data_IF_333726047015
#
_entry.id   IF_333726047015
#
_cell.length_a   1.000
_cell.length_b   1.000
_cell.length_c   1.000
_cell.angle_alpha   90.00
_cell.angle_beta   90.00
_cell.angle_gamma   90.00
#
_symmetry.space_group_name_H-M   'P 1'
#
loop_
_entity.id
_entity.type
_entity.pdbx_description
1 polymer ?
#
# COMPACT_ATOMS: atom_id res chain seq x y z
N UNK A 1 47.72 57.65 18.97
CA UNK A 1 47.23 56.60 17.46
C UNK A 1 46.24 55.80 18.39
N UNK A 2 44.95 56.31 18.07
CA UNK A 2 43.99 55.11 18.29
C UNK A 2 43.43 54.46 17.48
N UNK A 3 43.50 52.85 17.69
CA UNK A 3 43.52 51.96 16.79
C UNK A 3 42.18 51.32 17.21
N UNK A 4 40.97 51.65 16.43
CA UNK A 4 39.40 51.44 16.80
C UNK A 4 39.41 49.83 16.21
N UNK A 5 39.64 48.73 16.85
CA UNK A 5 39.66 47.18 16.20
C UNK A 5 37.81 47.29 16.24
N UNK A 6 37.42 47.02 14.71
CA UNK A 6 35.94 46.45 14.36
C UNK A 6 35.60 44.95 14.76
N UNK A 7 34.94 45.15 15.42
CA UNK A 7 34.91 43.12 16.02
C UNK A 7 33.92 42.17 14.95
N UNK A 8 35.06 41.39 14.40
CA UNK A 8 34.43 40.04 13.40
C UNK A 8 33.63 39.35 14.29
N UNK A 9 32.19 39.36 14.09
CA UNK A 9 31.44 38.00 14.24
C UNK A 9 31.89 36.61 13.70
N UNK A 10 32.07 35.76 14.90
CA UNK A 10 32.59 34.45 14.23
C UNK A 10 31.40 33.63 14.63
N UNK A 11 30.11 33.53 13.35
CA UNK A 11 29.46 32.66 13.55
C UNK A 11 29.74 31.60 12.60
N UNK A 12 29.87 30.23 13.27
CA UNK A 12 29.62 28.84 13.10
C UNK A 12 30.60 28.05 13.86
N UNK A 13 30.03 27.84 15.23
CA UNK A 13 30.63 26.34 16.06
C UNK A 13 30.19 25.29 15.57
N UNK A 14 30.30 24.40 14.20
CA UNK A 14 30.36 23.06 14.64
C UNK A 14 30.79 22.33 15.61
N UNK A 15 29.86 22.23 16.61
CA UNK A 15 30.79 21.61 17.62
C UNK A 15 31.39 19.81 17.54
N UNK A 16 32.36 20.06 16.58
CA UNK A 16 33.26 18.26 16.93
C UNK A 16 34.06 18.81 18.16
N UNK A 17 33.67 17.84 18.63
CA UNK A 17 34.68 17.27 19.85
C UNK A 17 34.67 18.74 21.05
N UNK A 18 33.48 19.90 20.88
CA UNK A 18 32.83 20.52 21.92
C UNK A 18 31.93 19.51 22.73
N UNK A 19 31.64 20.28 24.16
CA UNK A 19 31.03 19.74 25.22
C UNK A 19 29.48 20.00 25.41
N UNK A 20 29.68 21.18 24.28
CA UNK A 20 28.36 22.05 24.27
C UNK A 20 28.24 22.76 23.14
N UNK A 21 27.88 21.39 22.13
CA UNK A 21 27.03 22.45 20.65
C UNK A 21 26.10 23.27 20.81
N UNK A 22 26.05 24.06 19.95
CA UNK A 22 24.92 25.44 19.39
C UNK A 22 24.60 25.08 17.68
N UNK A 23 24.98 23.92 17.31
CA UNK A 23 25.43 23.49 16.01
C UNK A 23 24.63 24.56 14.86
N UNK A 24 25.59 24.66 13.57
CA UNK A 24 25.46 25.08 12.02
C UNK A 24 26.08 24.24 11.12
N UNK A 25 25.76 22.45 11.25
CA UNK A 25 26.47 21.82 10.35
C UNK A 25 25.93 21.74 8.97
N UNK A 26 26.70 21.88 7.92
CA UNK A 26 26.15 22.00 6.60
C UNK A 26 27.21 20.90 5.91
N UNK A 27 27.02 20.13 5.36
CA UNK A 27 27.66 19.59 4.25
C UNK A 27 26.92 19.21 2.96
N UNK A 28 27.69 19.75 1.94
CA UNK A 28 27.25 19.75 0.51
C UNK A 28 27.99 19.06 -0.23
N UNK A 29 27.16 17.80 0.07
CA UNK A 29 27.38 16.22 -0.74
C UNK A 29 27.01 15.34 0.06
N UNK A 30 27.34 14.18 -0.35
CA UNK A 30 27.14 12.91 0.32
C UNK A 30 27.82 12.94 1.78
N UNK A 31 26.64 12.15 2.76
CA UNK A 31 27.41 11.61 4.54
C UNK A 31 27.44 10.45 4.19
N UNK A 32 28.65 9.65 3.96
CA UNK A 32 29.11 8.18 4.52
C UNK A 32 28.98 7.77 5.98
N UNK A 33 28.55 7.28 6.48
CA UNK A 33 28.75 7.10 7.66
C UNK A 33 28.40 5.43 7.89
N UNK A 34 29.14 4.53 8.88
CA UNK A 34 29.51 3.19 8.73
C UNK A 34 28.39 2.52 8.94
N UNK A 35 29.13 1.44 7.73
CA UNK A 35 27.76 0.72 7.55
C UNK A 35 28.45 -1.18 7.67
N UNK A 36 27.60 -1.98 8.33
CA UNK A 36 28.30 -3.00 8.59
C UNK A 36 27.14 -4.05 8.44
N UNK A 37 27.10 -5.48 7.72
CA UNK A 37 26.38 -6.50 7.32
C UNK A 37 27.25 -7.65 8.10
N UNK A 38 26.31 -8.00 9.15
CA UNK A 38 25.80 -9.30 9.79
C UNK A 38 25.65 -10.27 9.24
N UNK A 39 26.55 -11.63 9.83
CA UNK A 39 26.15 -12.67 9.20
C UNK A 39 26.38 -14.12 10.40
N UNK A 40 26.94 -13.49 11.30
CA UNK A 40 27.15 -14.47 12.76
C UNK A 40 25.86 -14.44 13.53
N UNK A 41 26.05 -15.80 14.08
CA UNK A 41 24.84 -15.77 15.53
C UNK A 41 25.62 -14.99 16.52
N UNK A 42 24.35 -14.06 16.72
CA UNK A 42 24.57 -13.21 17.99
C UNK A 42 25.51 -11.87 17.44
N UNK A 43 24.95 -10.65 17.84
CA UNK A 43 26.34 -9.85 17.78
C UNK A 43 26.23 -8.66 18.81
N UNK A 44 27.75 -7.77 19.58
CA UNK A 44 27.61 -7.20 20.35
C UNK A 44 28.01 -5.88 19.71
N UNK A 45 26.94 -4.90 19.40
CA UNK A 45 27.01 -3.60 18.54
C UNK A 45 28.00 -2.88 19.27
N UNK A 46 28.94 -2.37 18.05
CA UNK A 46 30.45 -1.32 18.75
C UNK A 46 30.14 -0.26 18.90
N UNK A 47 30.47 0.62 19.73
CA UNK A 47 30.12 1.84 19.62
C UNK A 47 30.91 2.86 18.22
N UNK A 48 31.51 2.31 17.58
CA UNK A 48 31.27 2.87 15.98
C UNK A 48 30.82 2.43 15.26
N UNK A 49 29.96 1.63 15.52
CA UNK A 49 28.94 0.72 14.43
C UNK A 49 27.91 1.84 14.39
N UNK A 50 27.11 2.22 13.03
CA UNK A 50 26.11 3.26 12.66
C UNK A 50 24.88 2.61 12.26
N UNK A 51 25.07 2.15 10.59
CA UNK A 51 23.92 1.09 10.31
C UNK A 51 24.80 0.31 10.42
N UNK A 52 23.71 -1.13 10.55
CA UNK A 52 24.11 -2.21 10.79
C UNK A 52 23.09 -3.19 9.81
N UNK A 53 23.02 -4.42 8.59
CA UNK A 53 22.05 -5.03 8.09
C UNK A 53 22.22 -6.44 9.08
N UNK A 54 21.66 -6.98 8.87
CA UNK A 54 21.46 -8.53 9.58
C UNK A 54 21.32 -9.19 8.12
N UNK A 55 21.84 -10.36 7.99
CA UNK A 55 21.84 -11.42 6.54
C UNK A 55 22.06 -12.50 6.86
N UNK A 56 22.11 -13.11 8.22
CA UNK A 56 21.92 -14.48 8.72
C UNK A 56 20.96 -15.51 8.35
N UNK A 57 21.35 -16.61 9.00
CA UNK A 57 20.28 -17.90 8.72
C UNK A 57 19.69 -18.28 9.50
N UNK A 58 19.74 -17.75 11.04
CA UNK A 58 19.41 -18.20 12.54
C UNK A 58 18.42 -17.04 12.85
N UNK A 59 18.01 -17.40 13.38
CA UNK A 59 17.60 -16.30 14.86
C UNK A 59 18.38 -15.89 15.72
N UNK A 60 18.57 -14.35 15.70
CA UNK A 60 19.70 -14.03 16.55
C UNK A 60 19.46 -13.04 17.65
N UNK A 61 20.47 -12.20 18.09
CA UNK A 61 20.79 -11.57 19.37
C UNK A 61 21.70 -10.34 19.18
N UNK A 62 21.16 -9.05 19.00
CA UNK A 62 21.81 -7.88 18.97
C UNK A 62 22.17 -7.22 20.32
N UNK A 63 23.71 -6.89 21.09
CA UNK A 63 23.23 -6.57 22.39
C UNK A 63 24.20 -5.32 22.13
N UNK A 64 23.05 -3.89 22.37
CA UNK A 64 23.69 -2.64 22.56
C UNK A 64 24.85 -2.68 23.46
N UNK A 65 25.63 -1.80 23.24
CA UNK A 65 26.63 -0.71 24.15
C UNK A 65 26.24 -1.10 25.55
N UNK A 66 27.13 -1.16 26.38
CA UNK A 66 26.90 -0.61 28.05
C UNK A 66 26.96 0.88 28.41
N UNK A 67 25.77 1.16 28.32
CA UNK A 67 25.86 2.61 28.91
C UNK A 67 26.44 2.82 30.28
N UNK A 68 27.36 3.67 30.51
CA UNK A 68 28.00 3.96 31.90
C UNK A 68 27.90 5.65 31.92
N UNK A 69 29.21 5.75 32.92
CA UNK A 69 29.24 7.44 33.15
C UNK A 69 30.18 7.92 32.05
N UNK A 70 30.83 8.82 31.75
CA UNK A 70 31.74 9.69 31.58
C UNK A 70 32.10 9.40 29.64
N UNK A 71 32.69 8.87 29.25
CA UNK A 71 33.46 8.39 27.98
C UNK A 71 32.55 7.16 27.90
N UNK A 72 31.88 6.43 28.29
CA UNK A 72 30.90 5.52 27.96
C UNK A 72 29.29 6.22 28.20
N UNK A 73 28.88 7.13 28.43
CA UNK A 73 27.60 8.00 28.35
C UNK A 73 26.85 7.81 26.89
N UNK A 74 27.63 7.42 25.60
CA UNK A 74 26.95 7.40 24.24
C UNK A 74 25.86 8.26 24.21
N UNK A 75 25.47 9.26 25.18
CA UNK A 75 24.27 10.30 24.90
C UNK A 75 24.19 10.60 23.28
N UNK A 76 23.14 10.77 22.73
CA UNK A 76 22.90 10.94 21.26
C UNK A 76 23.11 9.90 20.33
N UNK A 77 23.91 9.06 21.04
CA UNK A 77 24.51 8.07 19.61
C UNK A 77 23.22 6.65 19.21
N UNK A 78 23.29 7.02 17.75
CA UNK A 78 21.60 6.59 17.19
C UNK A 78 22.95 5.19 16.78
N UNK A 79 22.15 4.03 16.65
CA UNK A 79 22.08 2.72 15.72
C UNK A 79 21.01 2.65 14.79
N UNK A 80 21.10 2.34 13.60
CA UNK A 80 20.46 1.86 12.54
C UNK A 80 20.23 0.69 12.43
N UNK A 81 19.12 -0.01 12.39
CA UNK A 81 19.31 -1.81 12.44
C UNK A 81 18.32 -1.69 11.26
N UNK A 82 18.61 -2.81 10.49
CA UNK A 82 17.75 -3.27 9.71
C UNK A 82 17.90 -4.94 9.57
N UNK A 83 16.63 -5.74 9.34
CA UNK A 83 16.58 -6.87 9.37
C UNK A 83 16.41 -7.23 7.74
N UNK A 84 17.24 -8.01 6.72
CA UNK A 84 17.09 -8.36 5.52
C UNK A 84 17.58 -9.79 5.37
N UNK A 85 16.96 -10.11 6.56
CA UNK A 85 17.44 -11.77 6.72
C UNK A 85 15.91 -12.65 6.77
N UNK A 86 16.14 -13.88 6.42
CA UNK A 86 14.70 -15.05 6.53
C UNK A 86 14.55 -15.32 8.19
N UNK A 87 15.41 -14.74 9.32
CA UNK A 87 14.99 -15.20 10.79
C UNK A 87 14.67 -14.07 11.64
N UNK A 88 14.21 -13.77 12.99
CA UNK A 88 14.29 -12.75 13.76
C UNK A 88 15.41 -11.97 14.54
N UNK A 89 15.72 -10.76 14.50
CA UNK A 89 17.00 -10.32 14.99
C UNK A 89 15.88 -10.00 16.95
N UNK A 90 16.72 -10.41 17.93
CA UNK A 90 16.39 -9.90 19.29
C UNK A 90 16.96 -8.76 19.44
N UNK A 91 16.92 -7.68 19.29
CA UNK A 91 17.75 -6.89 20.30
C UNK A 91 17.18 -6.37 21.73
N UNK A 92 18.84 -6.50 22.39
CA UNK A 92 18.81 -6.29 23.60
C UNK A 92 19.63 -5.25 24.42
N UNK A 93 19.63 -4.38 25.64
CA UNK A 93 20.09 -3.29 26.30
C UNK A 93 20.99 -4.42 27.03
N UNK A 94 22.64 -3.84 27.20
CA UNK A 94 23.69 -4.68 27.77
C UNK A 94 22.95 -4.21 29.49
N UNK A 95 23.71 -5.52 29.86
CA UNK A 95 23.67 -5.27 31.38
C UNK A 95 22.01 -5.14 32.34
N UNK A 96 21.76 -4.08 33.62
CA UNK A 96 20.89 -3.52 33.74
C UNK A 96 19.96 -2.30 32.60
N UNK A 97 20.30 -2.69 31.47
CA UNK A 97 19.65 -1.09 31.00
C UNK A 97 18.55 -1.80 30.12
N UNK A 98 17.39 -1.22 30.16
CA UNK A 98 16.50 -1.52 29.27
C UNK A 98 16.21 -0.50 27.88
N UNK A 99 15.70 -0.84 26.71
CA UNK A 99 14.85 0.05 26.10
C UNK A 99 13.85 1.07 26.23
N UNK A 100 13.17 2.00 25.80
CA UNK A 100 12.20 2.72 26.00
C UNK A 100 11.47 2.98 24.73
N UNK A 101 10.38 1.83 24.56
CA UNK A 101 9.42 1.77 23.80
C UNK A 101 8.35 2.70 23.55
N UNK A 102 7.71 3.01 25.03
CA UNK A 102 6.79 3.61 25.65
C UNK A 102 7.49 4.12 27.07
N UNK A 103 5.97 4.47 27.84
CA UNK A 103 6.16 4.74 29.17
C UNK A 103 6.84 3.28 30.30
N UNK A 104 6.95 2.37 29.44
CA UNK A 104 7.47 0.79 30.17
C UNK A 104 8.38 0.42 29.83
N UNK A 105 9.73 0.71 30.43
CA UNK A 105 10.81 0.29 29.92
C UNK A 105 11.03 -1.41 29.39
N UNK A 106 11.70 -1.97 28.75
CA UNK A 106 11.87 -3.11 28.28
C UNK A 106 13.30 -3.87 28.16
N UNK A 107 13.50 -4.59 28.63
CA UNK A 107 14.89 -5.81 28.16
C UNK A 107 15.37 -5.95 26.99
N UNK A 108 14.35 -6.07 25.83
CA UNK A 108 14.44 -6.52 24.61
C UNK A 108 13.28 -6.23 23.65
N UNK A 109 13.64 -6.21 22.75
CA UNK A 109 12.76 -6.05 21.61
C UNK A 109 12.82 -6.95 20.09
N UNK A 110 11.83 -7.19 19.18
CA UNK A 110 12.02 -8.56 18.40
C UNK A 110 12.12 -7.44 17.18
N UNK A 111 13.16 -7.19 16.23
CA UNK A 111 13.51 -6.95 14.85
C UNK A 111 12.51 -8.05 13.61
N UNK A 112 11.58 -8.11 13.64
CA UNK A 112 10.69 -9.29 12.48
C UNK A 112 11.67 -9.19 11.11
N UNK A 113 11.99 -9.87 10.22
CA UNK A 113 11.99 -9.97 8.74
C UNK A 113 11.61 -9.24 8.01
N UNK A 114 12.60 -7.70 7.16
CA UNK A 114 12.05 -7.19 6.40
C UNK A 114 12.05 -5.72 7.07
N UNK A 115 12.01 -5.83 8.85
CA UNK A 115 11.89 -4.27 9.84
C UNK A 115 13.31 -3.86 9.54
N UNK A 116 12.93 -2.40 10.16
CA UNK A 116 14.20 -1.26 10.47
C UNK A 116 13.61 -0.63 11.60
N UNK A 117 14.60 -0.46 12.66
CA UNK A 117 14.75 -0.01 14.19
C UNK A 117 15.92 1.03 14.15
N UNK A 118 15.48 2.37 14.68
CA UNK A 118 16.77 3.17 15.23
C UNK A 118 16.62 3.21 16.75
N UNK A 119 17.40 3.25 17.39
CA UNK A 119 17.38 3.08 18.52
C UNK A 119 18.67 4.30 19.29
N UNK A 120 18.47 5.30 20.12
CA UNK A 120 19.31 6.30 20.62
C UNK A 120 19.70 6.05 21.95
N UNK A 121 20.51 6.44 22.35
CA UNK A 121 21.18 6.65 23.78
C UNK A 121 20.54 7.69 24.34
N UNK A 122 19.67 7.99 25.49
CA UNK A 122 19.59 8.90 26.03
C UNK A 122 20.47 9.46 27.48
N UNK A 123 20.17 10.43 27.97
CA UNK A 123 20.98 11.06 28.89
C UNK A 123 20.35 10.14 30.66
N UNK A 124 19.45 8.92 30.88
CA UNK A 124 19.53 7.95 31.67
C UNK A 124 21.00 7.05 31.96
N UNK A 125 21.13 7.03 33.72
CA UNK A 125 22.37 6.06 33.64
C UNK A 125 21.77 4.79 34.07
N UNK A 126 20.41 4.52 34.39
CA UNK A 126 19.89 3.21 34.63
C UNK A 126 18.46 3.07 34.31
N UNK A 127 17.92 2.12 33.93
CA UNK A 127 16.92 1.98 33.49
C UNK A 127 16.38 2.93 32.21
N UNK A 128 15.71 2.55 30.75
CA UNK A 128 15.49 3.17 30.08
C UNK A 128 16.29 3.93 29.27
N UNK A 129 17.31 3.38 29.10
CA UNK A 129 18.81 4.14 28.22
C UNK A 129 18.71 4.28 26.96
N UNK A 130 18.21 3.44 26.04
CA UNK A 130 17.75 3.56 24.62
C UNK A 130 16.48 3.80 24.59
N UNK A 131 16.30 4.93 23.39
CA UNK A 131 15.19 5.17 23.33
C UNK A 131 15.00 4.75 21.87
N UNK A 132 13.59 3.80 21.42
CA UNK A 132 13.03 3.66 19.85
C UNK A 132 12.56 4.99 19.61
N UNK A 133 13.82 5.38 18.94
CA UNK A 133 13.10 6.97 18.42
C UNK A 133 12.57 6.23 16.54
N UNK A 134 12.58 5.75 16.23
CA UNK A 134 12.16 4.95 14.79
C UNK A 134 11.94 3.46 14.92
N UNK A 135 10.72 2.72 14.52
CA UNK A 135 10.54 1.41 14.16
C UNK A 135 9.76 1.95 12.73
N UNK A 136 10.12 0.46 11.91
CA UNK A 136 9.40 0.70 10.41
C UNK A 136 9.18 -1.08 10.30
N UNK A 137 7.92 -1.23 10.63
CA UNK A 137 7.73 -2.73 10.20
C UNK A 137 7.93 -3.27 8.78
N UNK A 138 7.80 -4.14 8.45
CA UNK A 138 7.60 -4.67 7.21
C UNK A 138 6.58 -4.32 6.16
N UNK A 139 6.18 -3.91 5.17
CA UNK A 139 5.14 -3.25 4.14
C UNK A 139 3.83 -4.63 4.54
N UNK A 140 3.13 -4.61 5.36
CA UNK A 140 2.48 -5.39 5.34
C UNK A 140 0.84 -5.13 4.57
N UNK A 141 1.41 -5.63 3.30
CA UNK A 141 0.50 -5.72 1.86
C UNK A 141 0.09 -6.93 2.15
N UNK A 142 -0.28 -7.97 2.88
CA UNK A 142 -1.03 -9.16 3.03
C UNK A 142 -2.04 -8.76 1.72
N UNK A 143 -2.35 -7.69 1.31
CA UNK A 143 -3.30 -7.23 0.54
C UNK A 143 -2.77 -7.11 -0.95
N UNK A 144 -3.17 -7.81 -2.27
CA UNK A 144 -3.42 -6.82 -3.63
C UNK A 144 -4.19 -6.45 -3.81
N UNK A 145 -4.31 -5.42 -3.89
CA UNK A 145 -5.98 -4.02 -4.81
C UNK A 145 -5.45 -3.76 -6.23
N UNK A 146 -6.61 -3.69 -6.55
CA UNK A 146 -6.66 -3.16 -8.29
C UNK A 146 -7.77 -2.76 -8.14
N UNK A 147 -7.90 -1.10 -8.70
CA UNK A 147 -9.23 -0.77 -9.48
C UNK A 147 -9.29 -0.02 -10.60
N UNK A 148 -10.66 -0.55 -11.17
CA UNK A 148 -10.89 0.29 -12.37
C UNK A 148 -12.30 0.78 -12.21
N UNK A 149 -12.52 1.39 -13.36
CA UNK A 149 -13.85 2.21 -13.79
C UNK A 149 -14.05 1.69 -14.96
N UNK A 150 -14.98 1.27 -15.38
CA UNK A 150 -16.03 0.24 -16.47
C UNK A 150 -16.78 1.26 -17.33
N UNK A 151 -17.13 0.68 -18.26
CA UNK A 151 -18.47 1.20 -18.86
C UNK A 151 -19.68 0.05 -18.58
N UNK A 152 -20.69 0.41 -18.71
CA UNK A 152 -21.73 -0.44 -18.77
C UNK A 152 -22.72 -0.18 -19.82
N UNK A 153 -22.56 -0.50 -20.75
CA UNK A 153 -23.05 -0.33 -22.20
C UNK A 153 -24.55 0.34 -22.41
N UNK A 154 -25.41 0.48 -23.31
CA UNK A 154 -26.76 0.59 -23.63
C UNK A 154 -27.45 -0.70 -23.76
N UNK A 155 -29.02 -0.63 -23.12
CA UNK A 155 -29.28 -1.90 -22.86
C UNK A 155 -29.64 -2.39 -24.70
N UNK A 156 -29.18 -3.75 -24.81
CA UNK A 156 -29.64 -4.25 -26.21
C UNK A 156 -30.82 -4.58 -27.00
N UNK A 157 -31.72 -3.89 -26.16
CA UNK A 157 -33.51 -4.30 -26.63
C UNK A 157 -34.05 -3.02 -26.34
N UNK A 158 -34.24 -2.59 -27.67
CA UNK A 158 -34.89 -1.06 -27.62
C UNK A 158 -33.95 0.29 -27.68
N UNK A 159 -33.15 0.00 -27.98
CA UNK A 159 -32.21 1.03 -28.27
C UNK A 159 -31.27 0.97 -29.60
N UNK A 160 -29.92 1.78 -29.23
CA UNK A 160 -29.50 1.75 -31.06
C UNK A 160 -28.54 1.09 -31.02
N UNK A 161 -27.95 0.51 -29.83
CA UNK A 161 -26.87 -0.13 -29.55
C UNK A 161 -26.96 -1.77 -29.24
N UNK A 162 -27.07 -2.72 -30.11
CA UNK A 162 -27.33 -4.15 -30.15
C UNK A 162 -26.42 -5.02 -29.28
N UNK A 163 -26.58 -6.09 -28.82
CA UNK A 163 -26.06 -7.10 -28.52
C UNK A 163 -24.78 -7.23 -28.95
N UNK A 164 -23.73 -7.79 -28.92
CA UNK A 164 -22.59 -8.25 -29.87
C UNK A 164 -22.16 -8.97 -28.87
N UNK A 165 -21.65 -10.16 -29.26
CA UNK A 165 -20.21 -11.13 -29.20
C UNK A 165 -19.04 -10.54 -29.89
N UNK A 166 -17.64 -10.91 -29.27
CA UNK A 166 -16.25 -11.31 -29.95
C UNK A 166 -15.32 -9.51 -30.01
N UNK A 167 -15.79 -9.19 -29.22
CA UNK A 167 -15.40 -8.14 -29.37
C UNK A 167 -15.58 -7.03 -30.58
N UNK A 168 -17.05 -7.19 -31.32
CA UNK A 168 -17.18 -6.40 -32.66
C UNK A 168 -17.76 -5.00 -32.39
N UNK A 169 -17.87 -4.75 -30.94
CA UNK A 169 -18.17 -2.93 -30.94
C UNK A 169 -16.87 -2.69 -29.17
N UNK A 170 -15.69 -1.64 -30.25
CA UNK A 170 -15.06 -1.11 -29.06
C UNK A 170 -15.09 0.42 -28.56
N UNK A 171 -16.29 1.10 -28.80
CA UNK A 171 -16.51 1.81 -28.13
C UNK A 171 -16.72 2.20 -26.67
N UNK A 172 -17.71 1.28 -26.17
CA UNK A 172 -17.49 0.34 -24.65
C UNK A 172 -16.24 0.12 -23.75
N UNK A 173 -14.88 0.33 -24.37
CA UNK A 173 -14.06 0.12 -23.58
C UNK A 173 -13.34 1.19 -22.61
N UNK A 174 -12.61 0.65 -22.04
CA UNK A 174 -12.17 1.45 -20.76
C UNK A 174 -10.66 1.23 -20.45
N UNK A 175 -9.84 2.51 -20.29
CA UNK A 175 -8.64 2.38 -20.31
C UNK A 175 -7.22 3.09 -21.22
N UNK A 176 -6.42 2.74 -21.06
CA UNK A 176 -5.25 2.97 -22.02
C UNK A 176 -4.26 2.10 -21.98
N UNK A 177 -3.62 2.13 -23.11
CA UNK A 177 -1.92 1.20 -23.47
C UNK A 177 -2.63 -0.40 -22.56
N UNK A 178 -1.21 -1.04 -21.58
CA UNK A 178 -1.77 -2.49 -20.73
C UNK A 178 -2.58 -2.23 -19.82
N UNK A 179 -3.38 -1.22 -19.45
CA UNK A 179 -4.58 -1.40 -18.74
C UNK A 179 -5.72 -0.83 -19.33
N UNK A 180 -6.37 -1.78 -20.22
CA UNK A 180 -7.05 -1.81 -20.61
C UNK A 180 -8.27 -2.54 -20.91
N UNK A 181 -9.20 -2.52 -20.56
CA UNK A 181 -10.57 -3.64 -20.26
C UNK A 181 -11.11 -3.59 -21.91
N UNK A 182 -11.58 -4.56 -22.17
CA UNK A 182 -12.83 -4.83 -23.38
C UNK A 182 -14.11 -5.31 -22.95
N UNK A 183 -14.88 -4.53 -23.91
CA UNK A 183 -16.48 -4.90 -23.46
C UNK A 183 -16.48 -6.53 -24.73
N UNK A 184 -16.18 -7.23 -23.99
CA UNK A 184 -15.75 -8.32 -25.57
C UNK A 184 -17.00 -8.80 -25.90
N UNK A 185 -18.14 -9.09 -24.89
CA UNK A 185 -19.65 -9.20 -25.13
C UNK A 185 -20.52 -8.36 -24.16
N UNK A 186 -21.99 -8.44 -24.44
CA UNK A 186 -23.20 -8.36 -23.67
C UNK A 186 -24.33 -8.75 -24.58
N UNK A 187 -25.23 -9.32 -23.51
CA UNK A 187 -26.34 -9.44 -23.70
C UNK A 187 -27.44 -9.47 -22.78
N UNK A 188 -28.40 -8.90 -23.18
CA UNK A 188 -29.53 -8.34 -22.88
C UNK A 188 -31.01 -8.63 -22.45
N UNK A 189 -31.18 -8.68 -21.64
CA UNK A 189 -32.95 -9.49 -21.19
C UNK A 189 -33.82 -8.62 -20.56
N UNK A 190 -35.10 -8.50 -21.20
CA UNK A 190 -35.89 -7.15 -21.37
C UNK A 190 -36.53 -7.86 -19.71
N UNK A 191 -37.25 -6.44 -19.00
CA UNK A 191 -37.96 -6.94 -17.87
C UNK A 191 -38.74 -7.88 -18.48
N UNK A 192 -39.71 -8.21 -17.57
CA UNK A 192 -41.32 -8.87 -17.67
C UNK A 192 -42.31 -8.90 -16.38
N UNK A 193 -43.34 -8.47 -16.39
CA UNK A 193 -44.63 -8.07 -15.59
C UNK A 193 -45.47 -8.75 -15.94
N UNK A 194 -45.64 -10.03 -14.83
CA UNK A 194 -47.02 -10.93 -15.03
C UNK A 194 -47.51 -10.91 -13.54
N UNK A 195 -48.73 -11.08 -13.21
CA UNK A 195 -49.67 -11.07 -11.86
C UNK A 195 -48.67 -11.86 -10.79
N UNK A 196 -47.87 -12.61 -11.51
CA UNK A 196 -47.30 -13.37 -10.31
C UNK A 196 -46.14 -13.21 -9.88
N UNK A 197 -44.88 -12.47 -10.84
CA UNK A 197 -44.26 -12.11 -10.79
C UNK A 197 -43.46 -10.76 -11.10
N UNK A 198 -42.64 -10.04 -11.42
CA UNK A 198 -41.87 -8.87 -11.79
C UNK A 198 -40.04 -9.36 -12.23
N UNK A 199 -39.61 -9.13 -13.20
CA UNK A 199 -38.69 -9.22 -13.43
C UNK A 199 -37.97 -7.92 -14.27
N UNK A 200 -37.01 -7.70 -13.55
CA UNK A 200 -35.76 -6.26 -13.71
C UNK A 200 -35.51 -6.29 -15.71
N UNK A 201 -35.11 -5.61 -16.19
CA UNK A 201 -34.28 -5.63 -17.67
C UNK A 201 -32.98 -5.26 -17.02
N UNK A 202 -31.88 -6.49 -17.19
CA UNK A 202 -30.78 -7.05 -16.91
C UNK A 202 -30.14 -7.13 -17.83
N UNK A 203 -28.54 -6.77 -18.36
CA UNK A 203 -27.79 -7.48 -19.28
C UNK A 203 -26.28 -8.19 -18.37
N UNK A 204 -25.96 -9.56 -19.20
CA UNK A 204 -24.90 -10.01 -18.47
C UNK A 204 -23.45 -9.19 -19.64
N UNK A 205 -22.51 -8.67 -18.95
CA UNK A 205 -21.25 -8.33 -19.64
C UNK A 205 -19.77 -8.97 -19.34
N UNK A 206 -19.57 -9.15 -20.32
CA UNK A 206 -17.99 -10.46 -20.01
C UNK A 206 -16.84 -9.02 -20.49
N UNK A 207 -16.43 -8.59 -19.76
CA UNK A 207 -14.82 -7.49 -19.96
C UNK A 207 -13.95 -8.92 -20.04
N UNK A 208 -12.75 -8.41 -20.89
CA UNK A 208 -11.40 -8.65 -20.37
C UNK A 208 -10.08 -7.97 -20.72
N UNK A 209 -9.72 -7.99 -19.61
CA UNK A 209 -8.49 -7.42 -19.48
C UNK A 209 -7.20 -7.85 -20.26
N UNK A 210 -6.46 -6.81 -21.00
CA UNK A 210 -5.31 -6.14 -21.76
C UNK A 210 -4.72 -6.70 -21.53
N UNK A 211 -3.67 -6.29 -19.94
CA UNK A 211 -2.76 -6.38 -19.25
C UNK A 211 -2.38 -8.05 -19.03
N UNK A 212 -1.28 -7.87 -18.01
CA UNK A 212 -0.58 -9.56 -17.72
C UNK A 212 -2.16 -10.19 -16.74
N UNK A 213 -2.56 -11.18 -17.20
CA UNK A 213 -3.54 -11.83 -16.27
C UNK A 213 -3.23 -11.69 -14.62
N UNK A 214 -4.17 -11.46 -13.78
CA UNK A 214 -4.41 -11.14 -12.37
C UNK A 214 -3.97 -12.84 -12.09
N UNK A 215 -3.50 -12.75 -10.99
CA UNK A 215 -3.77 -13.90 -9.93
C UNK A 215 -4.98 -14.08 -9.12
N UNK A 216 -5.99 -14.61 -9.95
CA UNK A 216 -7.10 -14.91 -9.11
C UNK A 216 -7.46 -15.81 -7.74
N UNK A 217 -6.53 -16.41 -7.61
CA UNK A 217 -6.67 -17.20 -6.19
C UNK A 217 -6.71 -16.42 -5.48
N UNK A 218 -8.42 -16.27 -4.37
CA UNK A 218 -8.75 -15.65 -3.46
C UNK A 218 -8.85 -14.30 -3.82
N UNK A 219 -9.13 -13.54 -5.19
CA UNK A 219 -9.57 -12.61 -5.62
C UNK A 219 -10.83 -12.49 -5.07
N UNK A 220 -11.05 -11.41 -4.81
CA UNK A 220 -12.65 -10.94 -4.47
C UNK A 220 -13.20 -9.64 -5.18
N UNK A 221 -13.91 -9.41 -6.28
CA UNK A 221 -14.32 -8.14 -6.67
C UNK A 221 -15.52 -7.89 -6.04
N UNK A 222 -15.26 -6.13 -5.76
CA UNK A 222 -16.33 -5.31 -4.97
C UNK A 222 -16.60 -4.66 -6.18
N UNK A 223 -17.95 -4.54 -6.15
CA UNK A 223 -18.49 -4.05 -7.47
C UNK A 223 -19.89 -2.77 -7.03
N UNK A 224 -19.63 -1.30 -7.77
CA UNK A 224 -20.59 -0.26 -7.16
C UNK A 224 -20.79 -0.02 -8.99
N UNK A 225 -22.47 -0.14 -9.44
CA UNK A 225 -22.45 1.12 -10.36
C UNK A 225 -22.94 2.64 -9.89
N UNK A 226 -22.23 3.51 -10.73
CA UNK A 226 -22.53 4.73 -10.51
C UNK A 226 -22.76 5.22 -11.51
N UNK A 227 -22.98 6.59 -11.84
CA UNK A 227 -24.20 7.29 -12.97
C UNK A 227 -23.38 8.36 -13.35
N UNK A 228 -22.74 8.54 -14.79
CA UNK A 228 -21.92 9.24 -15.15
C UNK A 228 -23.04 10.31 -16.27
N UNK A 229 -24.51 10.12 -15.74
CA UNK A 229 -25.63 10.98 -16.34
C UNK A 229 -26.26 11.79 -15.41
N UNK A 230 -26.88 12.87 -15.76
CA UNK A 230 -28.02 13.97 -14.97
C UNK A 230 -29.23 12.52 -14.32
N UNK A 231 -29.33 11.57 -15.01
CA UNK A 231 -30.85 10.67 -14.66
C UNK A 231 -30.64 10.07 -13.13
N UNK A 232 -31.90 10.29 -12.45
CA UNK A 232 -31.64 9.28 -11.39
C UNK A 232 -31.58 7.96 -11.42
N UNK A 233 -31.51 7.25 -12.34
CA UNK A 233 -31.32 5.61 -12.85
C UNK A 233 -30.82 5.03 -11.71
N UNK A 234 -31.22 4.21 -10.93
CA UNK A 234 -31.09 3.52 -9.72
C UNK A 234 -30.24 1.32 -10.30
N UNK A 235 -28.73 1.48 -10.47
CA UNK A 235 -28.62 0.11 -11.14
C UNK A 235 -27.76 -0.98 -9.94
N UNK A 236 -27.63 -1.93 -9.81
CA UNK A 236 -26.84 -3.06 -9.34
C UNK A 236 -26.33 -3.70 -9.91
N UNK A 237 -25.28 -3.72 -9.77
CA UNK A 237 -24.14 -4.79 -10.28
C UNK A 237 -24.25 -5.87 -9.71
N UNK A 238 -23.65 -7.48 -10.09
CA UNK A 238 -23.33 -8.31 -9.45
C UNK A 238 -21.94 -9.03 -9.82
N UNK A 239 -22.01 -9.75 -9.49
CA UNK A 239 -20.36 -10.76 -9.86
C UNK A 239 -20.99 -12.12 -10.53
N UNK A 240 -20.18 -12.26 -11.15
CA UNK A 240 -20.86 -14.11 -12.16
C UNK A 240 -19.29 -14.44 -11.61
N UNK A 241 -18.36 -14.15 -12.65
CA UNK A 241 -17.05 -14.63 -12.49
C UNK A 241 -15.83 -14.28 -12.62
N UNK A 242 -14.99 -14.85 -12.15
CA UNK A 242 -13.43 -13.76 -12.91
C UNK A 242 -12.42 -15.15 -12.89
N UNK A 243 -12.34 -14.85 -14.17
CA UNK A 243 -11.37 -16.19 -14.25
C UNK A 243 -10.46 -15.70 -15.87
N UNK A 244 -9.07 -16.59 -15.62
CA UNK A 244 -7.93 -16.57 -16.83
C UNK A 244 -8.30 -17.36 -18.00
N UNK A 245 -9.52 -16.69 -19.10
CA UNK A 245 -9.89 -18.12 -19.74
C UNK A 245 -10.36 -16.91 -21.29
N UNK A 246 -9.51 -15.98 -20.93
CA UNK A 246 -9.92 -15.13 -22.33
C UNK A 246 -8.37 -14.81 -23.38
N UNK A 247 -8.66 -14.72 -24.15
CA UNK A 247 -7.19 -14.78 -25.30
C UNK A 247 -5.85 -14.43 -25.06
N UNK A 248 -5.32 -15.87 -25.09
CA UNK A 248 -4.26 -16.15 -24.37
C UNK A 248 -3.88 -15.86 -22.87
N UNK A 249 -4.70 -16.60 -22.20
CA UNK A 249 -4.95 -16.61 -21.15
C UNK A 249 -5.58 -15.12 -20.28
N UNK A 250 -5.61 -14.36 -20.72
CA UNK A 250 -6.22 -13.41 -19.97
C UNK A 250 -7.36 -13.12 -18.92
N UNK A 251 -7.30 -12.50 -18.69
CA UNK A 251 -8.55 -11.96 -17.17
C UNK A 251 -9.84 -11.86 -17.92
N UNK A 252 -10.77 -12.75 -17.56
CA UNK A 252 -12.29 -12.04 -17.93
C UNK A 252 -12.96 -12.19 -16.28
N UNK A 253 -13.48 -10.65 -16.35
CA UNK A 253 -14.43 -10.60 -15.51
C UNK A 253 -16.26 -9.88 -16.15
N UNK A 254 -17.33 -11.22 -15.68
CA UNK A 254 -18.36 -11.53 -16.24
C UNK A 254 -18.89 -10.49 -14.73
N UNK A 255 -19.91 -10.37 -15.27
CA UNK A 255 -21.42 -9.53 -14.40
C UNK A 255 -22.21 -9.48 -14.85
N UNK A 256 -23.04 -9.15 -13.84
CA UNK A 256 -24.96 -8.97 -14.26
C UNK A 256 -25.09 -7.52 -13.64
N UNK A 257 -25.80 -6.71 -14.77
CA UNK A 257 -26.06 -4.93 -13.96
C UNK A 257 -27.89 -5.19 -14.00
N UNK A 258 -28.27 -5.49 -13.56
CA UNK A 258 -30.08 -4.99 -13.55
C UNK A 258 -30.14 -3.49 -13.28
N UNK A 259 -31.15 -2.57 -13.59
CA UNK A 259 -31.95 -1.93 -13.72
C UNK A 259 -33.03 -1.79 -12.10
N UNK A 260 -32.81 -1.53 -11.11
CA UNK A 260 -34.06 -1.44 -10.25
C UNK A 260 -35.06 -0.53 -9.89
N UNK A 261 -34.97 0.55 -9.96
CA UNK A 261 -35.90 1.91 -10.08
C UNK A 261 -37.34 1.45 -10.88
N UNK A 262 -36.93 0.87 -12.08
CA UNK A 262 -38.24 1.09 -12.79
C UNK A 262 -38.58 -0.64 -13.82
N UNK A 263 -39.63 -1.24 -13.66
CA UNK A 263 -40.31 -2.20 -14.42
C UNK A 263 -41.18 -2.17 -15.05
N UNK A 264 -41.30 -2.20 -16.37
CA UNK A 264 -42.26 -1.89 -17.11
C UNK A 264 -42.20 -0.93 -18.28
N UNK A 265 -43.90 -0.23 -18.62
CA UNK A 265 -43.65 0.55 -20.24
C UNK A 265 -44.29 1.36 -19.45
N UNK A 266 -44.04 3.10 -20.13
CA UNK A 266 -45.19 4.23 -19.65
C UNK A 266 -46.52 4.19 -20.61
N UNK A 267 -46.76 3.37 -21.40
CA UNK A 267 -47.57 3.44 -22.46
C UNK A 267 -46.96 3.79 -23.82
N UNK A 268 -45.89 4.13 -23.95
CA UNK A 268 -45.37 4.91 -25.04
C UNK A 268 -43.83 4.16 -25.43
N UNK A 269 -43.16 3.88 -24.50
CA UNK A 269 -42.11 2.76 -24.69
C UNK A 269 -41.46 1.90 -23.51
N UNK A 270 -40.61 1.10 -23.83
CA UNK A 270 -40.10 0.53 -22.28
C UNK A 270 -39.03 1.14 -21.95
N UNK A 271 -39.19 1.80 -20.91
CA UNK A 271 -38.42 2.99 -19.98
C UNK A 271 -37.53 1.76 -19.10
N UNK A 272 -37.92 0.79 -18.49
CA UNK A 272 -37.27 -0.29 -18.17
C UNK A 272 -35.59 -0.66 -18.51
N UNK A 273 -35.45 -0.42 -19.98
CA UNK A 273 -34.54 -1.18 -20.87
C UNK A 273 -33.55 0.70 -21.09
N UNK A 274 -32.27 0.87 -20.21
CA UNK A 274 -31.70 1.87 -20.41
C UNK A 274 -30.65 2.02 -21.61
N UNK A 275 -30.79 3.44 -22.43
CA UNK A 275 -30.45 4.15 -24.03
C UNK A 275 -28.87 4.56 -23.21
N UNK A 276 -28.62 4.53 -22.18
CA UNK A 276 -26.97 5.86 -22.14
C UNK A 276 -26.37 4.72 -22.10
N UNK A 277 -24.80 5.29 -21.26
CA UNK A 277 -23.85 4.24 -20.77
C UNK A 277 -23.57 4.64 -19.62
N UNK A 278 -22.97 3.65 -19.04
CA UNK A 278 -23.21 4.34 -16.77
C UNK A 278 -21.59 3.43 -16.78
N UNK A 279 -21.58 3.90 -15.89
CA UNK A 279 -20.63 3.21 -14.85
C UNK A 279 -20.09 2.27 -14.25
N UNK A 280 -18.76 1.59 -13.98
CA UNK A 280 -19.22 0.35 -12.72
C UNK A 280 -17.82 0.55 -12.36
N UNK A 281 -17.44 0.59 -11.27
CA UNK A 281 -16.09 0.96 -10.10
C UNK A 281 -16.49 -0.62 -10.02
N UNK A 282 -14.51 -0.89 -10.33
CA UNK A 282 -14.49 -2.12 -10.20
C UNK A 282 -13.22 -1.99 -9.27
N UNK A 283 -13.22 -3.09 -7.98
CA UNK A 283 -12.27 -3.06 -6.81
C UNK A 283 -12.14 -4.62 -6.45
N UNK A 284 -10.36 -5.03 -7.22
CA UNK A 284 -10.27 -6.36 -7.04
C UNK A 284 -9.16 -6.36 -5.63
N UNK A 285 -9.61 -6.76 -4.43
CA UNK A 285 -8.71 -7.24 -3.42
C UNK A 285 -8.89 -9.14 -3.09
N UNK A 286 -7.42 -9.35 -3.02
CA UNK A 286 -6.91 -10.91 -2.63
C UNK A 286 -5.90 -10.64 -1.66
N UNK A 287 -5.84 -11.49 -0.54
CA UNK A 287 -5.44 -12.06 0.44
C UNK A 287 -4.23 -13.16 -0.19
N UNK A 288 -2.77 -12.70 0.09
CA UNK A 288 -1.98 -13.63 -0.41
C UNK A 288 -1.31 -13.74 1.15
#
# INVERSE_FOLDING_TARGET
MTLCVFGAYYSGQVGINTITPNSTLSINGSLEADYKEIITAAYNILATDHYITYNGASNTVFTLPVVGMGAQSYTGRIYKIKNISSSTITLQASNSNTLRIDNTPVTSLVIPVGAYVEVVNNSNTTGGTWDLSFTVLPKPSNVEIYGAQLLIPPHGIGGVTPDWDNHTNTSFDTGSGTDNWWVISKKSVAYEFTVSYFKTSRMTIVYEYQGTPFNVTNMYPILTSGNNSSFPDVFAGSFVSLVNNGTGGRTRLTVSVARLDFVGNTGLSNTSNWTGTFLLNLLLARKY
#
